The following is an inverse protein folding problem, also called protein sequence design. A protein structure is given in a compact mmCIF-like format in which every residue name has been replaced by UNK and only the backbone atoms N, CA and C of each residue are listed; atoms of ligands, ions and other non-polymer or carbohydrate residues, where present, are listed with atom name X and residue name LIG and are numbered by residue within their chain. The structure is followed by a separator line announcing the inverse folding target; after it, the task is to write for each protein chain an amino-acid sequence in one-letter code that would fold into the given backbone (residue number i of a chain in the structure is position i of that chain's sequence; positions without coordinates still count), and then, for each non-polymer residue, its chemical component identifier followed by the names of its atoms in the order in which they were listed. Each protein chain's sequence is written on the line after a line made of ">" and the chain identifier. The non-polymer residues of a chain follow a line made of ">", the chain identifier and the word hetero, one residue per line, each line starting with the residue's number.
data_IF_936407187134
#
_entry.id   IF_936407187134
#
_cell.length_a   1.000
_cell.length_b   1.000
_cell.length_c   1.000
_cell.angle_alpha   90.00
_cell.angle_beta   90.00
_cell.angle_gamma   90.00
#
_symmetry.space_group_name_H-M   'P 1'
#
loop_
_entity.id
_entity.type
_entity.pdbx_description
1 polymer ?
#
# COMPACT_ATOMS: atom_id res chain seq x y z
N UNK A 1 -11.25 -14.30 -13.20
CA UNK A 1 -11.30 -14.56 -11.31
C UNK A 1 -11.80 -13.06 -11.08
N UNK A 2 -12.45 -12.76 -9.81
CA UNK A 2 -12.64 -11.80 -9.35
C UNK A 2 -11.44 -11.22 -8.54
N UNK A 3 -10.85 -9.84 -8.29
CA UNK A 3 -9.83 -9.70 -7.67
C UNK A 3 -10.19 -9.35 -5.69
N UNK A 4 -9.41 -10.03 -5.45
CA UNK A 4 -10.47 -10.01 -3.80
C UNK A 4 -8.78 -9.33 -2.68
N UNK A 5 -9.76 -8.25 -1.95
CA UNK A 5 -8.68 -7.34 -1.37
C UNK A 5 -8.38 -7.91 -0.24
N UNK A 6 -8.63 -8.86 0.13
CA UNK A 6 -8.22 -9.75 1.53
C UNK A 6 -7.58 -10.48 1.15
N UNK A 7 -7.59 -11.21 0.10
CA UNK A 7 -6.06 -12.14 -0.05
C UNK A 7 -4.74 -11.13 -0.59
N UNK A 8 -5.24 -9.87 -0.98
CA UNK A 8 -4.36 -9.11 -1.94
C UNK A 8 -3.44 -8.24 -0.49
N UNK A 9 -4.01 -7.89 0.70
CA UNK A 9 -3.47 -7.49 1.54
C UNK A 9 -2.48 -7.93 2.88
N UNK A 10 -2.22 -8.73 2.71
CA UNK A 10 -1.42 -9.56 3.55
C UNK A 10 -0.04 -9.63 2.73
N UNK A 11 0.14 -9.68 1.28
CA UNK A 11 1.10 -9.47 0.47
C UNK A 11 1.48 -8.05 0.31
N UNK A 12 1.32 -6.77 0.89
CA UNK A 12 1.26 -6.12 0.70
C UNK A 12 2.16 -5.46 1.61
N UNK A 13 1.37 -6.14 3.14
CA UNK A 13 2.02 -5.62 4.72
C UNK A 13 2.66 -6.28 4.67
N UNK A 14 3.09 -7.65 4.07
CA UNK A 14 4.82 -8.30 4.24
C UNK A 14 5.61 -7.90 3.51
N UNK A 15 5.71 -7.10 2.19
CA UNK A 15 6.16 -6.55 1.90
C UNK A 15 6.89 -4.97 2.27
N UNK A 16 5.86 -3.95 3.17
CA UNK A 16 6.12 -3.04 3.89
C UNK A 16 7.01 -3.29 4.89
N UNK A 17 6.86 -4.57 5.71
CA UNK A 17 7.31 -5.41 6.68
C UNK A 17 8.61 -5.23 6.72
N UNK A 18 8.87 -5.91 5.16
CA UNK A 18 10.54 -6.05 5.08
C UNK A 18 11.20 -4.89 4.72
N UNK A 19 10.49 -4.07 4.35
CA UNK A 19 11.42 -2.86 3.48
C UNK A 19 11.51 -1.86 4.65
N UNK A 20 10.23 -1.67 5.68
CA UNK A 20 10.55 -0.46 6.55
C UNK A 20 10.47 -1.18 7.94
N UNK A 21 9.74 -1.79 8.44
CA UNK A 21 9.96 -2.48 9.67
C UNK A 21 9.62 -2.08 10.92
N UNK A 22 10.25 -1.65 11.55
CA UNK A 22 9.91 -0.52 12.75
C UNK A 22 9.95 0.42 12.64
N UNK A 23 10.05 1.17 11.73
CA UNK A 23 9.53 2.73 10.97
C UNK A 23 8.39 2.76 10.69
N UNK A 24 7.06 1.44 10.35
CA UNK A 24 6.17 1.82 10.23
C UNK A 24 5.35 2.76 11.47
N UNK A 25 4.93 3.77 11.23
CA UNK A 25 3.68 4.19 12.12
C UNK A 25 2.17 3.70 11.75
N UNK A 26 1.96 3.76 10.70
CA UNK A 26 0.72 3.52 10.29
C UNK A 26 0.33 2.90 9.02
N UNK A 27 -0.18 1.66 8.57
CA UNK A 27 -0.93 1.02 7.76
C UNK A 27 -2.41 1.68 6.99
N UNK A 28 -2.90 2.18 6.30
CA UNK A 28 -4.03 1.89 6.17
C UNK A 28 -4.66 2.44 4.84
N UNK A 29 -5.78 1.75 4.42
CA UNK A 29 -6.58 1.53 3.77
C UNK A 29 -7.61 2.85 3.01
N UNK A 30 -7.62 3.54 2.01
CA UNK A 30 -8.71 4.23 2.00
C UNK A 30 -9.67 4.70 0.55
N UNK A 31 -10.20 5.30 0.47
CA UNK A 31 -11.36 5.42 -0.71
C UNK A 31 -12.56 4.11 -0.45
N UNK A 32 -12.95 3.60 -2.16
CA UNK A 32 -13.88 2.60 -1.85
C UNK A 32 -13.51 1.31 -1.27
N UNK A 33 -12.45 0.84 -1.03
CA UNK A 33 -12.15 -0.51 -0.26
C UNK A 33 -12.42 0.08 1.45
N UNK A 34 -12.13 0.93 1.59
CA UNK A 34 -12.47 1.45 2.78
C UNK A 34 -13.92 1.50 3.55
N UNK A 35 -14.86 2.01 2.67
CA UNK A 35 -16.15 2.26 2.55
C UNK A 35 -16.75 0.85 2.23
N UNK A 36 -16.11 -0.79 1.92
CA UNK A 36 -16.87 -1.40 1.57
C UNK A 36 -17.35 -1.41 0.24
N UNK A 37 -16.95 -0.14 -0.91
CA UNK A 37 -18.17 0.58 -1.74
C UNK A 37 -16.99 0.03 -3.17
N UNK A 38 -16.33 -0.75 -3.00
CA UNK A 38 -15.17 -0.91 -3.91
C UNK A 38 -16.23 -2.06 -5.14
N UNK A 39 -15.56 -1.87 -6.57
CA UNK A 39 -15.86 -2.84 -7.38
C UNK A 39 -14.62 -3.43 -7.88
N UNK A 40 -14.97 -3.97 -8.54
CA UNK A 40 -13.63 -4.64 -10.01
C UNK A 40 -12.64 -3.56 -10.20
N UNK A 41 -13.46 -2.55 -10.63
CA UNK A 41 -12.57 -1.48 -11.47
C UNK A 41 -11.92 -0.27 -10.33
N UNK A 42 -12.44 -0.33 -8.83
CA UNK A 42 -11.99 0.58 -8.21
C UNK A 42 -10.37 0.49 -7.66
N UNK A 43 -9.69 1.72 -7.86
CA UNK A 43 -8.16 1.39 -7.33
C UNK A 43 -8.16 1.68 -5.55
N UNK A 44 -6.94 0.50 -5.19
CA UNK A 44 -6.45 0.35 -3.72
C UNK A 44 -6.06 1.76 -3.20
N UNK A 45 -6.34 2.53 -2.71
CA UNK A 45 -5.56 3.56 -2.15
C UNK A 45 -5.08 3.00 -1.15
N UNK A 46 -3.85 2.76 -1.05
CA UNK A 46 -2.83 2.94 0.03
C UNK A 46 -2.07 4.15 1.04
N UNK A 47 -2.39 4.22 2.24
CA UNK A 47 -1.17 4.69 3.06
C UNK A 47 -0.39 4.34 3.88
N UNK A 48 0.72 4.96 3.55
CA UNK A 48 1.88 4.51 4.83
C UNK A 48 2.18 5.39 5.23
N UNK A 49 2.30 5.59 6.45
CA UNK A 49 3.19 6.68 7.32
C UNK A 49 4.13 6.11 8.25
N UNK A 50 5.68 6.72 7.49
CA UNK A 50 6.55 6.01 8.53
C UNK A 50 7.13 7.34 9.71
N UNK A 51 7.94 6.96 10.74
CA UNK A 51 8.42 8.00 11.57
C UNK A 51 9.44 8.73 10.69
N UNK A 52 9.78 8.92 9.68
CA UNK A 52 10.79 9.91 8.72
C UNK A 52 10.35 9.39 7.24
N UNK A 53 10.51 10.34 6.20
CA UNK A 53 10.02 9.87 4.85
C UNK A 53 11.74 10.71 4.36
N UNK A 54 12.40 10.00 3.60
CA UNK A 54 13.06 10.81 2.56
C UNK A 54 12.68 10.50 1.05
N UNK A 55 13.62 11.05 0.32
CA UNK A 55 13.41 10.95 -1.10
C UNK A 55 13.55 9.50 -1.71
N UNK A 56 14.69 8.88 -0.87
CA UNK A 56 15.35 7.60 -1.16
C UNK A 56 14.16 6.40 -0.74
N UNK A 57 13.18 6.69 0.26
CA UNK A 57 11.92 6.01 0.96
C UNK A 57 11.21 6.36 -0.12
N UNK A 58 10.81 7.53 -0.92
CA UNK A 58 9.60 7.50 -1.86
C UNK A 58 9.99 6.72 -2.72
N UNK A 59 11.27 6.26 -3.24
CA UNK A 59 11.94 5.57 -4.48
C UNK A 59 11.65 4.10 -4.26
N UNK A 60 11.99 3.49 -3.04
CA UNK A 60 12.12 2.31 -2.23
C UNK A 60 10.58 2.08 -2.27
N UNK A 61 9.38 2.98 -1.93
CA UNK A 61 7.85 2.45 -1.92
C UNK A 61 7.72 2.22 -3.02
N UNK A 62 7.96 2.96 -4.07
CA UNK A 62 7.40 3.02 -5.25
C UNK A 62 8.09 1.79 -6.25
N UNK A 63 9.00 1.39 -5.82
CA UNK A 63 9.86 0.20 -6.21
C UNK A 63 9.12 -1.16 -5.46
N UNK A 64 8.90 -1.19 -4.43
CA UNK A 64 8.01 -2.33 -3.78
C UNK A 64 6.73 -2.44 -4.18
N UNK A 65 5.75 -1.18 -4.58
CA UNK A 65 4.89 -1.47 -5.18
C UNK A 65 4.82 -2.42 -6.76
N UNK A 66 5.85 -1.99 -7.23
CA UNK A 66 6.29 -2.17 -8.38
C UNK A 66 6.59 -4.01 -8.58
N UNK A 67 6.23 -4.45 -7.16
CA UNK A 67 6.67 -6.08 -7.57
C UNK A 67 5.53 -6.78 -6.92
N UNK A 68 4.46 -5.84 -6.41
CA UNK A 68 3.16 -7.09 -6.09
C UNK A 68 2.37 -7.38 -6.80
N UNK A 69 1.16 -7.53 -6.90
CA UNK A 69 0.41 -8.08 -7.94
C UNK A 69 -0.87 -7.13 -7.73
N UNK A 70 -1.37 -6.69 -9.55
CA UNK A 70 -2.10 -5.83 -9.51
C UNK A 70 -1.48 -4.02 -9.47
N UNK A 71 -0.41 -4.20 -10.08
CA UNK A 71 0.31 -2.77 -9.63
C UNK A 71 -0.54 -1.64 -10.31
N UNK A 72 -1.28 -2.05 -11.17
CA UNK A 72 -2.00 -0.58 -12.34
C UNK A 72 -3.41 -0.14 -11.22
N UNK A 73 -3.60 -1.24 -10.19
CA UNK A 73 -4.63 -1.00 -9.50
C UNK A 73 -4.10 0.11 -8.58
N UNK A 74 -2.98 0.11 -7.91
CA UNK A 74 -2.51 0.44 -6.44
C UNK A 74 -1.95 2.24 -6.70
N UNK A 75 -2.68 2.64 -5.76
CA UNK A 75 -2.47 4.10 -5.51
C UNK A 75 -1.89 4.62 -4.17
N UNK A 76 -0.54 4.44 -4.37
CA UNK A 76 0.06 4.11 -3.22
C UNK A 76 0.64 5.80 -2.37
N UNK A 77 0.14 6.12 -1.60
CA UNK A 77 0.61 7.14 -0.43
C UNK A 77 1.82 7.18 0.62
N UNK A 78 2.53 7.97 0.55
CA UNK A 78 3.69 7.65 1.97
C UNK A 78 4.10 8.84 2.05
N UNK A 79 4.40 9.09 3.22
CA UNK A 79 4.19 10.75 4.11
C UNK A 79 5.04 10.21 5.75
N UNK A 80 5.95 11.39 6.20
CA UNK A 80 6.91 10.83 7.77
C UNK A 80 5.10 11.82 8.09
N UNK A 81 5.70 11.31 9.58
CA UNK A 81 4.88 11.37 11.07
C UNK A 81 5.17 12.89 11.33
#
# INVERSE_FOLDING_TARGET
>A
MTFSIESWIPLYLEAVKQQFGSRIWFVGLQGSYARQEATDQSDIDLVLILDKVTADDLITYSQLLDTLPHREKLCGFTAGR
#
